data_IF_807127761940
#
_entry.id   IF_807127761940
#
_cell.length_a   1.000
_cell.length_b   1.000
_cell.length_c   1.000
_cell.angle_alpha   90.00
_cell.angle_beta   90.00
_cell.angle_gamma   90.00
#
_symmetry.space_group_name_H-M   'P 1'
#
loop_
_entity.id
_entity.type
_entity.pdbx_description
1 polymer ?
#
# COMPACT_ATOMS: atom_id res chain seq x y z
N UNK A 1 16.99 11.16 3.43
CA UNK A 1 15.74 11.77 3.18
C UNK A 1 15.62 12.69 3.68
N UNK A 2 14.27 13.70 2.40
CA UNK A 2 14.27 15.48 3.03
C UNK A 2 12.50 15.60 2.81
N UNK A 3 12.46 16.39 2.63
CA UNK A 3 10.86 16.82 2.08
C UNK A 3 10.48 16.91 0.91
N UNK A 4 10.01 16.92 0.21
CA UNK A 4 9.28 16.45 -1.43
C UNK A 4 10.41 15.23 -2.17
N UNK A 5 11.45 14.60 -1.15
CA UNK A 5 11.86 13.38 -1.80
C UNK A 5 10.67 12.45 -2.16
N UNK A 6 11.10 12.11 -3.56
CA UNK A 6 9.91 10.87 -3.77
C UNK A 6 10.86 9.78 -3.36
N UNK A 7 9.92 8.73 -2.48
CA UNK A 7 10.70 7.21 -2.33
C UNK A 7 9.29 6.39 -2.67
N UNK A 8 9.83 5.21 -2.21
CA UNK A 8 9.05 3.74 -2.58
C UNK A 8 9.55 2.78 -1.43
N UNK A 9 8.52 2.36 -0.74
CA UNK A 9 8.39 1.37 0.03
C UNK A 9 8.91 -0.09 -0.59
N UNK A 10 10.01 -0.65 0.03
CA UNK A 10 10.58 -1.59 -0.26
C UNK A 10 10.43 -2.94 0.53
N UNK A 11 9.33 -2.92 1.97
CA UNK A 11 8.80 -3.97 2.43
C UNK A 11 7.66 -4.24 2.46
N UNK A 12 6.66 -5.39 2.60
CA UNK A 12 5.56 -5.66 2.84
C UNK A 12 5.27 -5.64 4.58
N UNK A 13 4.24 -4.67 4.91
CA UNK A 13 3.97 -4.76 7.00
C UNK A 13 2.42 -4.59 6.78
N UNK A 14 2.06 -5.78 7.65
CA UNK A 14 0.15 -4.91 8.19
C UNK A 14 0.41 -3.70 8.61
N UNK A 15 1.10 -3.21 9.30
CA UNK A 15 0.84 -1.56 9.95
C UNK A 15 0.60 -0.82 8.45
N UNK A 16 0.81 -0.99 7.27
CA UNK A 16 0.95 -0.38 6.14
C UNK A 16 0.39 -0.60 5.75
N UNK A 17 -0.16 -1.93 5.32
CA UNK A 17 -0.89 -2.56 4.21
C UNK A 17 -2.53 -1.94 4.64
N UNK A 18 -2.80 -1.87 5.98
CA UNK A 18 -4.20 -1.95 6.96
C UNK A 18 -4.57 -0.18 5.90
N UNK A 19 -3.58 0.70 5.96
CA UNK A 19 -3.91 2.01 5.22
C UNK A 19 -3.93 1.61 3.75
N UNK A 20 -3.55 1.13 3.31
CA UNK A 20 -3.50 0.40 1.96
C UNK A 20 -2.22 0.50 1.01
N UNK A 21 -1.72 0.80 1.52
CA UNK A 21 0.02 0.98 1.09
C UNK A 21 0.74 -0.40 1.59
N UNK A 22 1.02 -0.70 0.39
CA UNK A 22 2.01 -1.86 0.26
C UNK A 22 2.91 -1.79 -0.63
N UNK A 23 3.91 -2.70 -0.60
CA UNK A 23 5.86 -2.78 -1.01
C UNK A 23 5.59 -2.36 -2.36
N UNK A 24 5.99 -1.91 -2.70
CA UNK A 24 6.50 -1.35 -4.57
C UNK A 24 5.38 0.26 -4.42
N UNK A 25 4.75 0.56 -3.78
CA UNK A 25 4.37 1.86 -3.87
C UNK A 25 5.40 2.91 -3.56
N UNK A 26 5.02 3.84 -4.51
CA UNK A 26 5.62 5.47 -4.47
C UNK A 26 5.11 6.28 -3.30
N UNK A 27 5.77 7.40 -2.81
CA UNK A 27 4.92 8.30 -1.86
C UNK A 27 5.92 8.93 -1.70
N UNK A 28 5.39 10.45 -1.36
CA UNK A 28 6.46 11.60 -1.41
C UNK A 28 6.72 12.50 0.08
N UNK A 29 7.84 12.31 0.60
CA UNK A 29 7.81 12.93 1.70
C UNK A 29 7.15 14.23 2.09
N UNK A 30 6.34 14.53 2.76
CA UNK A 30 4.90 15.85 3.13
C UNK A 30 5.35 16.49 4.42
N UNK A 31 6.36 16.01 5.01
CA UNK A 31 6.92 16.64 6.40
C UNK A 31 8.54 16.61 6.46
N UNK A 32 8.84 17.68 6.90
CA UNK A 32 10.38 17.99 6.85
C UNK A 32 11.21 17.44 7.86
N UNK A 33 10.66 17.29 9.07
CA UNK A 33 11.65 16.14 10.16
C UNK A 33 11.30 14.72 9.88
N UNK A 34 12.23 13.92 10.18
CA UNK A 34 11.94 12.74 11.02
C UNK A 34 11.90 12.47 12.41
N UNK A 35 10.89 11.38 12.65
CA UNK A 35 10.40 11.78 13.53
C UNK A 35 10.77 10.48 14.50
N UNK A 36 11.58 9.84 15.36
CA UNK A 36 12.38 8.32 15.76
C UNK A 36 12.82 7.64 14.74
N UNK A 37 13.14 8.12 13.77
CA UNK A 37 13.64 7.23 11.94
C UNK A 37 12.05 6.95 11.75
N UNK A 38 10.87 7.59 11.59
CA UNK A 38 10.01 8.03 10.69
C UNK A 38 9.77 9.19 10.06
N UNK A 39 9.55 8.73 8.68
CA UNK A 39 8.52 10.02 8.00
C UNK A 39 7.67 9.90 7.44
N UNK A 40 7.26 10.59 7.83
CA UNK A 40 5.23 10.84 6.99
C UNK A 40 5.20 11.18 5.35
N UNK A 41 4.73 10.21 4.89
CA UNK A 41 5.07 10.12 3.70
C UNK A 41 3.66 10.16 3.27
N UNK A 42 2.92 10.85 2.00
CA UNK A 42 1.61 10.88 1.25
C UNK A 42 2.20 9.99 -0.28
N UNK A 43 1.11 8.89 -0.38
CA UNK A 43 0.81 7.95 -1.11
C UNK A 43 -0.32 8.74 -2.51
N UNK A 44 0.21 9.21 -3.09
CA UNK A 44 -0.58 9.76 -4.54
C UNK A 44 -1.48 8.74 -5.27
N UNK A 45 -2.33 9.37 -5.61
CA UNK A 45 -3.20 8.24 -6.95
C UNK A 45 -2.62 9.53 -8.26
N UNK A 46 -3.12 9.08 -9.49
CA UNK A 46 -3.06 9.50 -10.75
C UNK A 46 -4.61 10.30 -11.11
N UNK A 47 -3.95 11.67 -11.36
CA UNK A 47 -4.99 12.81 -11.52
C UNK A 47 -5.78 13.19 -10.32
N UNK A 48 -7.11 13.88 -10.19
CA UNK A 48 -8.02 14.38 -9.45
C UNK A 48 -8.57 12.94 -8.26
N UNK A 49 -7.62 12.45 -7.55
CA UNK A 49 -8.17 11.27 -6.80
C UNK A 49 -7.84 11.84 -5.48
N UNK A 50 -8.34 11.72 -4.60
CA UNK A 50 -8.08 11.38 -3.62
C UNK A 50 -6.48 10.17 -3.29
N UNK A 51 -5.89 10.28 -2.40
CA UNK A 51 -4.33 10.05 -1.95
C UNK A 51 -5.09 8.72 -1.50
N UNK A 52 -4.13 7.29 -1.66
CA UNK A 52 -4.25 6.42 -0.82
C UNK A 52 -4.32 6.06 0.27
N UNK A 53 -2.98 7.23 1.26
CA UNK A 53 -3.13 7.55 2.34
C UNK A 53 -1.69 8.47 2.59
N UNK A 54 -1.65 8.94 4.06
CA UNK A 54 -1.10 9.70 4.49
C UNK A 54 -0.65 9.50 5.76
N UNK A 55 0.64 8.42 5.85
CA UNK A 55 1.35 7.74 7.20
C UNK A 55 2.55 7.41 7.10
N UNK A 56 3.10 7.54 8.48
CA UNK A 56 4.60 7.41 9.13
C UNK A 56 5.08 6.14 8.65
N UNK A 57 6.13 6.11 7.93
CA UNK A 57 6.86 4.84 7.50
C UNK A 57 8.18 5.20 8.06
N UNK A 58 9.05 3.74 8.23
CA UNK A 58 10.22 3.38 9.02
C UNK A 58 11.44 4.18 7.89
N UNK A 59 12.59 5.33 7.87
CA UNK A 59 13.48 5.53 6.78
C UNK A 59 14.23 4.22 6.22
N UNK A 60 14.14 3.32 7.20
CA UNK A 60 14.80 1.97 6.68
C UNK A 60 14.04 1.09 5.78
N UNK A 61 12.66 1.18 5.52
CA UNK A 61 11.79 0.49 4.86
C UNK A 61 11.46 1.21 3.14
N UNK A 62 11.96 2.43 3.47
CA UNK A 62 11.78 3.51 2.33
C UNK A 62 13.42 3.68 1.73
N UNK A 63 13.56 3.64 0.00
CA UNK A 63 14.38 3.80 -1.14
C UNK A 63 13.91 5.16 -1.77
N UNK A 64 14.85 6.20 -1.51
CA UNK A 64 14.55 7.23 -2.57
C UNK A 64 14.99 7.40 -3.49
N UNK A 65 13.98 7.44 -4.57
CA UNK A 65 13.84 7.45 -5.87
C UNK A 65 13.58 8.61 -6.65
N UNK A 66 14.17 8.84 -7.88
CA UNK A 66 14.41 10.44 -8.79
C UNK A 66 12.35 10.53 -8.79
N UNK A 67 12.02 9.08 -9.69
CA UNK A 67 10.67 9.67 -10.35
C UNK A 67 9.63 9.32 -9.32
N UNK A 68 8.08 9.80 -9.04
CA UNK A 68 7.19 9.43 -8.40
C UNK A 68 6.35 8.88 -9.31
N UNK A 69 5.77 7.48 -9.45
CA UNK A 69 4.98 6.98 -10.51
C UNK A 69 3.77 6.22 -9.93
N UNK A 70 2.56 7.40 -9.69
CA UNK A 70 1.28 7.25 -9.10
C UNK A 70 0.81 5.93 -9.83
N UNK A 71 0.47 5.97 -11.60
CA UNK A 71 0.70 4.30 -11.85
C UNK A 71 0.23 3.72 -11.54
N UNK A 72 1.84 3.13 -11.28
CA UNK A 72 1.93 1.79 -10.05
C UNK A 72 1.51 1.92 -9.21
N UNK A 73 1.02 2.82 -8.15
CA UNK A 73 0.79 2.70 -7.00
C UNK A 73 -1.46 2.20 -7.21
N UNK A 74 -1.77 2.76 -8.35
CA UNK A 74 -2.53 2.02 -8.98
C UNK A 74 -2.73 1.03 -9.00
N UNK A 75 -2.27 0.66 -9.70
CA UNK A 75 -1.66 -0.98 -9.98
C UNK A 75 -1.77 -2.19 -9.10
N UNK A 76 -0.81 -1.39 -7.95
CA UNK A 76 -0.69 -2.14 -6.55
C UNK A 76 -2.23 -2.45 -5.55
N UNK A 77 -2.70 -1.31 -5.94
CA UNK A 77 -3.76 -1.09 -4.98
C UNK A 77 -4.96 -2.21 -5.69
N UNK A 78 -5.42 -2.05 -7.01
CA UNK A 78 -6.42 -2.97 -7.32
C UNK A 78 -5.64 -4.31 -7.51
N UNK A 79 -4.83 -5.02 -7.57
CA UNK A 79 -4.38 -6.10 -7.29
C UNK A 79 -4.52 -6.69 -5.89
N UNK A 80 -4.27 -5.64 -4.82
CA UNK A 80 -4.62 -6.41 -3.20
C UNK A 80 -5.84 -6.35 -3.06
N UNK A 81 -6.84 -5.39 -3.72
CA UNK A 81 -8.32 -5.35 -3.90
C UNK A 81 -8.77 -6.51 -4.30
N UNK A 82 -8.53 -7.18 -5.92
CA UNK A 82 -8.80 -8.15 -6.29
C UNK A 82 -8.87 -9.62 -5.55
N UNK A 83 -7.41 -9.80 -4.69
CA UNK A 83 -7.32 -10.36 -3.91
C UNK A 83 -8.12 -10.76 -3.10
N UNK A 84 -7.95 -9.61 -2.49
CA UNK A 84 -8.76 -9.48 -0.87
C UNK A 84 -10.06 -9.70 -1.00
N UNK A 85 -10.80 -9.30 -2.35
CA UNK A 85 -12.37 -9.93 -2.98
C UNK A 85 -12.44 -11.36 -3.09
N UNK A 86 -11.47 -12.04 -3.98
CA UNK A 86 -11.26 -13.48 -3.49
C UNK A 86 -11.43 -14.68 -2.84
N UNK A 87 -10.40 -13.98 -1.78
CA UNK A 87 -10.37 -14.61 -0.34
C UNK A 87 -12.00 -14.38 0.08
N UNK A 88 -12.70 -13.68 0.37
CA UNK A 88 -14.03 -13.11 0.77
C UNK A 88 -14.80 -14.34 -0.07
N UNK A 89 -14.59 -14.33 -1.50
CA UNK A 89 -15.80 -14.69 -1.77
C UNK A 89 -15.60 -16.30 -1.80
N UNK A 90 -14.37 -16.89 -1.13
CA UNK A 90 -13.95 -18.32 -1.35
C UNK A 90 -14.29 -18.41 0.29
N UNK A 91 -14.52 -17.96 1.42
CA UNK A 91 -14.90 -17.60 2.77
C UNK A 91 -16.41 -17.93 2.39
N UNK A 92 -17.36 -17.69 2.17
CA UNK A 92 -17.94 -17.49 2.06
C UNK A 92 -19.05 -18.23 0.56
N UNK A 93 -18.04 -19.28 0.16
CA UNK A 93 -19.17 -20.39 -0.57
C UNK A 93 -18.84 -21.10 0.96
N UNK A 94 -20.30 -21.50 1.61
CA UNK A 94 -20.77 -22.64 2.02
C UNK A 94 -20.07 -24.33 1.39
N UNK A 95 -18.91 -25.12 2.17
CA UNK A 95 -19.27 -26.19 1.63
C UNK A 95 -20.19 -27.20 1.49
N UNK A 96 -20.72 -27.59 -0.09
CA UNK A 96 -21.50 -28.22 -0.19
C UNK A 96 -21.55 -29.25 -0.32
N UNK A 97 -20.63 -30.02 0.79
CA UNK A 97 -20.96 -31.49 1.14
C UNK A 97 -22.01 -32.46 1.40
N UNK A 98 -23.23 -31.86 0.76
CA UNK A 98 -24.61 -32.80 0.65
C UNK A 98 -24.37 -33.33 -0.24
N UNK A 99 -22.92 -33.65 -1.42
CA UNK A 99 -23.10 -34.77 -2.98
C UNK A 99 -22.17 -35.16 -2.34
N UNK A 100 -22.01 -36.29 -1.30
CA UNK A 100 -20.89 -37.13 -0.84
C UNK A 100 -21.87 -37.78 0.78
N UNK A 101 -23.20 -38.03 1.27
CA UNK A 101 -23.69 -39.00 1.63
C UNK A 101 -24.91 -40.05 0.43
N UNK A 102 -23.67 -40.78 0.46
CA UNK A 102 -24.23 -42.43 -0.34
C UNK A 102 -25.74 -42.59 -0.35
#
# INVERSE_FOLDING_TARGET
MQEMDNVRVTVEKETYSRDGVHKGMYGLICYPKCVKGYWLVNFPQCGEKDDIAEISIKEEDLEVVRILDACVNEQIKAQFEKEANQTKLFAEMPDDLSDYRI
#
